data_IF_402139711880
#
_entry.id   IF_402139711880
#
_cell.length_a   1.000
_cell.length_b   1.000
_cell.length_c   1.000
_cell.angle_alpha   90.00
_cell.angle_beta   90.00
_cell.angle_gamma   90.00
#
_symmetry.space_group_name_H-M   'P 1'
#
loop_
_entity.id
_entity.type
_entity.pdbx_description
1 polymer ?
#
# COMPACT_ATOMS: atom_id res chain seq x y z
N UNK A 1 -13.52 -57.04 0.04
CA UNK A 1 -12.29 -57.82 0.36
C UNK A 1 -11.35 -58.48 -0.76
N UNK A 2 -10.59 -58.81 -0.12
CA UNK A 2 -8.79 -59.00 -1.26
C UNK A 2 -8.05 -57.69 -0.90
N UNK A 3 -6.60 -57.33 -1.09
CA UNK A 3 -5.76 -58.53 0.02
C UNK A 3 -4.96 -57.47 -0.02
N UNK A 4 -4.18 -57.52 1.29
CA UNK A 4 -2.88 -56.26 1.69
C UNK A 4 -2.13 -57.15 0.96
N UNK A 5 -0.91 -56.52 0.28
CA UNK A 5 0.30 -57.06 0.38
C UNK A 5 1.27 -55.76 0.77
N UNK A 6 2.13 -55.80 2.29
CA UNK A 6 3.05 -54.92 2.70
C UNK A 6 4.49 -55.77 2.41
N UNK A 7 5.24 -55.49 1.97
CA UNK A 7 6.87 -55.45 1.94
C UNK A 7 7.71 -54.41 2.42
N UNK A 8 8.66 -54.48 3.46
CA UNK A 8 9.49 -53.35 4.16
C UNK A 8 10.51 -53.04 3.59
N UNK A 9 11.12 -52.12 3.45
CA UNK A 9 12.92 -52.03 3.15
C UNK A 9 13.35 -51.79 4.63
N UNK A 10 14.15 -52.13 5.01
CA UNK A 10 15.18 -51.70 6.10
C UNK A 10 16.13 -50.94 6.12
N UNK A 11 16.93 -50.30 6.98
CA UNK A 11 17.92 -49.84 7.14
C UNK A 11 18.99 -50.33 7.23
N UNK A 12 20.57 -49.82 6.59
CA UNK A 12 21.30 -49.88 7.36
C UNK A 12 22.82 -49.12 6.77
N UNK A 13 23.17 -48.23 7.47
CA UNK A 13 24.81 -47.67 6.98
C UNK A 13 26.04 -47.88 6.76
N UNK A 14 26.47 -47.22 5.81
CA UNK A 14 28.05 -47.55 6.00
C UNK A 14 28.90 -46.64 4.63
N UNK A 15 29.41 -45.69 5.70
CA UNK A 15 30.61 -45.04 4.91
C UNK A 15 31.94 -45.28 5.14
N UNK A 16 32.62 -44.86 3.63
CA UNK A 16 34.06 -44.94 3.95
C UNK A 16 34.31 -43.41 3.38
N UNK A 17 35.41 -42.79 4.24
CA UNK A 17 36.07 -41.63 3.97
C UNK A 17 37.34 -42.43 3.16
N UNK A 18 37.61 -41.10 2.57
CA UNK A 18 39.57 -41.40 1.61
C UNK A 18 39.67 -40.27 1.96
N UNK A 19 41.27 -39.75 2.35
CA UNK A 19 41.97 -38.79 2.35
C UNK A 19 42.71 -38.95 1.61
N UNK A 20 43.91 -37.91 1.14
CA UNK A 20 45.12 -37.44 1.55
C UNK A 20 45.54 -37.93 -0.06
N UNK A 21 46.82 -37.04 -0.67
CA UNK A 21 47.54 -35.97 -0.06
C UNK A 21 47.85 -34.87 -0.39
N UNK A 22 48.27 -33.71 0.56
CA UNK A 22 48.84 -32.44 0.13
C UNK A 22 50.22 -32.20 -0.51
N UNK A 23 50.40 -31.74 -1.56
CA UNK A 23 52.01 -31.60 -2.06
C UNK A 23 51.95 -30.43 -2.10
N UNK A 24 53.84 -29.70 -1.79
CA UNK A 24 54.11 -28.58 -1.30
C UNK A 24 55.12 -28.10 -2.71
N UNK A 25 55.14 -26.90 -3.06
CA UNK A 25 56.05 -26.05 -3.50
C UNK A 25 55.83 -25.16 -4.75
N UNK A 26 56.90 -24.47 -4.98
CA UNK A 26 57.38 -23.40 -4.51
C UNK A 26 57.39 -21.69 -4.66
N UNK A 27 57.64 -20.92 -4.15
CA UNK A 27 57.78 -19.50 -4.47
C UNK A 27 58.54 -19.24 -5.70
N UNK A 28 58.70 -18.43 -6.56
CA UNK A 28 59.31 -18.38 -7.54
C UNK A 28 59.32 -17.05 -7.75
N UNK A 29 59.93 -15.36 -7.37
CA UNK A 29 59.77 -14.42 -7.85
C UNK A 29 60.43 -13.88 -9.54
N UNK A 30 59.77 -12.76 -9.47
CA UNK A 30 60.23 -11.91 -10.33
C UNK A 30 59.59 -12.08 -11.61
N UNK A 31 59.58 -10.64 -12.26
CA UNK A 31 59.97 -8.89 -12.39
C UNK A 31 58.69 -8.17 -12.33
N UNK A 32 58.95 -6.51 -11.83
CA UNK A 32 58.19 -5.65 -12.41
C UNK A 32 58.22 -5.21 -13.44
N UNK A 33 57.94 -5.41 -14.58
CA UNK A 33 57.90 -4.68 -16.09
C UNK A 33 57.09 -3.68 -16.40
N UNK A 34 57.50 -2.58 -16.00
CA UNK A 34 56.36 -1.26 -16.39
C UNK A 34 56.82 -1.24 -17.94
N UNK A 35 54.87 -1.14 -18.14
CA UNK A 35 54.08 -1.02 -19.44
C UNK A 35 54.25 0.72 -19.56
N UNK A 36 54.73 1.47 -21.05
CA UNK A 36 54.80 2.13 -21.13
C UNK A 36 53.36 3.05 -21.67
N UNK A 37 52.64 4.36 -21.30
CA UNK A 37 51.59 4.73 -21.47
C UNK A 37 51.85 5.30 -22.93
N UNK A 38 50.91 3.91 -23.65
CA UNK A 38 50.31 5.26 -24.88
C UNK A 38 49.13 5.82 -24.28
N UNK A 39 49.31 7.08 -24.75
CA UNK A 39 48.14 8.29 -24.27
C UNK A 39 46.84 7.80 -25.77
N UNK A 40 45.72 7.67 -25.76
CA UNK A 40 44.35 7.63 -26.67
C UNK A 40 44.24 9.11 -27.09
N UNK A 41 44.00 9.90 -27.73
CA UNK A 41 43.49 10.72 -28.09
C UNK A 41 42.05 10.71 -27.27
N UNK A 42 42.03 12.05 -26.67
CA UNK A 42 40.52 11.94 -26.31
C UNK A 42 38.73 12.50 -27.49
N UNK A 43 38.54 11.47 -27.86
CA UNK A 43 37.52 11.63 -28.93
C UNK A 43 36.15 12.58 -27.65
N UNK A 44 36.37 13.59 -28.16
CA UNK A 44 34.81 14.52 -27.02
C UNK A 44 33.48 13.87 -27.63
N UNK A 45 33.15 12.73 -26.60
CA UNK A 45 31.83 12.40 -26.58
C UNK A 45 31.17 14.13 -26.26
N UNK A 46 30.35 14.51 -27.15
CA UNK A 46 29.14 15.84 -26.57
C UNK A 46 28.89 15.65 -25.27
N UNK A 47 29.21 15.65 -24.08
CA UNK A 47 28.53 15.70 -22.70
C UNK A 47 27.07 16.13 -22.69
N UNK A 48 25.99 15.24 -23.04
CA UNK A 48 24.89 15.14 -22.76
C UNK A 48 24.43 15.46 -21.35
N UNK A 49 24.09 16.81 -21.23
CA UNK A 49 23.60 17.58 -20.12
C UNK A 49 22.49 16.75 -19.54
N UNK A 50 22.42 15.83 -18.67
CA UNK A 50 21.70 15.52 -17.48
C UNK A 50 21.11 17.02 -17.10
N UNK A 51 19.41 16.41 -17.30
CA UNK A 51 18.50 17.56 -16.64
C UNK A 51 18.88 17.40 -15.57
N UNK A 52 19.22 19.01 -15.36
CA UNK A 52 19.78 19.97 -13.93
C UNK A 52 19.10 18.93 -12.77
N UNK A 53 19.73 17.97 -11.79
CA UNK A 53 19.92 17.73 -10.65
C UNK A 53 19.72 18.65 -9.81
N UNK A 54 19.18 19.87 -9.48
CA UNK A 54 18.69 20.83 -8.69
C UNK A 54 17.86 21.99 -8.82
N UNK A 55 16.98 21.82 -9.72
CA UNK A 55 16.33 23.15 -9.93
C UNK A 55 14.38 22.93 -9.34
N UNK A 56 14.01 23.65 -8.50
CA UNK A 56 12.96 23.40 -7.87
C UNK A 56 11.55 23.63 -9.20
N UNK A 57 10.56 23.60 -9.68
CA UNK A 57 9.82 23.79 -10.09
C UNK A 57 8.63 24.12 -9.39
N UNK A 58 8.29 25.68 -9.62
CA UNK A 58 7.41 26.64 -8.86
C UNK A 58 6.31 26.63 -9.31
N UNK A 59 5.03 25.93 -9.32
CA UNK A 59 4.07 25.93 -9.84
C UNK A 59 3.09 26.84 -9.16
N UNK A 60 2.76 28.01 -9.87
CA UNK A 60 2.24 29.57 -8.78
C UNK A 60 0.55 29.21 -9.27
N UNK A 61 -0.13 29.63 -8.32
CA UNK A 61 -1.33 29.58 -8.66
C UNK A 61 -1.62 31.27 -9.22
N UNK A 62 -2.53 30.60 -10.42
CA UNK A 62 -2.73 32.43 -11.50
C UNK A 62 -1.98 32.66 -12.22
N UNK A 63 -0.84 31.63 -12.22
CA UNK A 63 0.59 31.78 -12.89
C UNK A 63 0.62 30.77 -13.98
N UNK A 64 1.71 31.53 -14.83
CA UNK A 64 2.12 30.53 -16.05
C UNK A 64 2.52 28.91 -16.26
N UNK A 65 1.80 28.45 -17.03
CA UNK A 65 2.05 26.76 -16.84
C UNK A 65 3.71 26.56 -16.84
N UNK A 66 4.28 25.83 -16.21
CA UNK A 66 5.18 25.27 -16.02
C UNK A 66 6.00 24.13 -17.23
N UNK A 67 7.00 24.32 -18.09
CA UNK A 67 7.51 22.92 -18.82
C UNK A 67 8.07 22.13 -18.29
N UNK A 68 8.86 20.85 -18.54
CA UNK A 68 9.91 20.23 -18.46
C UNK A 68 10.05 19.31 -20.09
N UNK A 69 11.74 19.27 -20.71
CA UNK A 69 11.38 18.97 -21.36
C UNK A 69 12.00 17.10 -21.03
N UNK A 70 11.85 16.17 -22.01
CA UNK A 70 12.48 14.86 -21.75
C UNK A 70 12.49 14.35 -22.94
N UNK A 71 13.36 12.97 -23.44
CA UNK A 71 13.37 12.28 -24.48
C UNK A 71 13.24 11.39 -23.74
N UNK A 72 12.23 10.38 -24.38
CA UNK A 72 12.16 8.59 -24.45
C UNK A 72 13.38 8.14 -25.02
N UNK A 73 13.72 7.64 -24.69
CA UNK A 73 14.94 6.39 -25.03
C UNK A 73 14.36 5.11 -25.85
N UNK A 74 13.13 4.87 -25.85
CA UNK A 74 12.29 3.50 -26.58
C UNK A 74 10.74 4.26 -26.26
N UNK A 75 9.93 3.36 -27.15
CA UNK A 75 8.85 3.24 -27.06
C UNK A 75 8.40 2.23 -25.60
N UNK A 76 7.50 2.98 -24.80
CA UNK A 76 7.46 2.23 -23.40
C UNK A 76 6.04 3.08 -22.68
N UNK A 77 6.08 2.89 -21.47
CA UNK A 77 4.74 3.92 -20.65
C UNK A 77 6.37 3.97 -19.81
N UNK A 78 5.44 5.83 -19.49
CA UNK A 78 6.35 6.75 -18.78
C UNK A 78 5.59 7.20 -17.61
N UNK A 79 6.85 7.57 -16.73
CA UNK A 79 6.65 7.93 -14.91
C UNK A 79 7.16 8.92 -14.70
N UNK A 80 6.53 9.78 -14.44
CA UNK A 80 7.59 11.87 -13.47
C UNK A 80 7.21 11.24 -12.21
N UNK A 81 8.31 11.27 -11.11
CA UNK A 81 9.32 11.61 -10.06
C UNK A 81 9.31 13.11 -9.32
N UNK A 82 9.20 13.26 -8.52
CA UNK A 82 9.58 14.49 -7.56
C UNK A 82 9.26 14.46 -5.94
N UNK A 83 9.98 15.38 -5.39
CA UNK A 83 9.60 15.57 -4.09
C UNK A 83 8.37 16.73 -4.27
N UNK A 84 7.17 16.88 -3.82
CA UNK A 84 6.10 17.76 -4.01
C UNK A 84 5.72 17.89 -2.58
N UNK A 85 5.55 19.61 -2.15
CA UNK A 85 4.94 20.11 -1.73
C UNK A 85 4.03 21.66 -1.47
N UNK A 86 3.07 22.06 -0.62
CA UNK A 86 2.23 22.90 -1.08
C UNK A 86 2.38 23.41 0.17
N UNK A 87 3.43 24.63 0.34
CA UNK A 87 3.19 25.93 1.93
C UNK A 87 1.88 26.08 2.20
N UNK A 88 0.95 25.94 3.54
CA UNK A 88 0.07 25.95 3.89
C UNK A 88 -1.02 25.07 3.57
N UNK A 89 -0.33 24.08 2.98
CA UNK A 89 -1.70 22.92 2.93
C UNK A 89 -1.94 21.77 4.18
N UNK A 90 -3.06 21.53 4.79
CA UNK A 90 -3.35 21.04 6.00
C UNK A 90 -4.95 20.49 5.99
N UNK A 91 -4.57 18.77 5.74
CA UNK A 91 -5.71 18.15 5.87
C UNK A 91 -6.45 18.41 7.12
N UNK A 92 -5.98 18.96 8.38
CA UNK A 92 -6.93 19.16 9.88
C UNK A 92 -7.29 20.77 9.32
N UNK A 93 -7.32 21.42 8.83
CA UNK A 93 -8.35 22.77 8.04
C UNK A 93 -8.66 22.67 6.71
N UNK A 94 -9.76 23.12 7.39
CA UNK A 94 -10.82 23.36 5.96
C UNK A 94 -10.96 23.86 4.91
N UNK A 95 -10.61 24.17 3.74
CA UNK A 95 -10.57 24.50 2.26
C UNK A 95 -8.91 24.65 2.48
N UNK A 96 -8.03 24.02 3.39
CA UNK A 96 -7.01 23.43 2.94
C UNK A 96 -5.78 22.29 2.81
N UNK A 97 -7.28 21.37 2.42
CA UNK A 97 -6.62 19.92 2.36
C UNK A 97 -6.03 19.88 1.04
N UNK A 98 -5.76 20.34 0.19
CA UNK A 98 -4.35 20.37 -0.88
C UNK A 98 -4.60 21.49 -1.90
N UNK A 99 -3.71 20.92 -3.22
CA UNK A 99 -2.94 21.59 -3.99
C UNK A 99 -3.16 20.79 -5.48
N UNK A 100 -4.34 20.97 -6.41
CA UNK A 100 -3.70 19.83 -7.25
C UNK A 100 -3.20 20.99 -9.05
N UNK A 101 -2.60 20.52 -9.43
CA UNK A 101 -1.64 20.30 -10.60
C UNK A 101 -1.89 19.48 -12.03
N UNK A 102 -2.59 20.34 -12.66
CA UNK A 102 -2.63 19.24 -13.63
C UNK A 102 -1.75 19.06 -14.33
N UNK A 103 -1.34 17.77 -14.76
CA UNK A 103 0.10 17.22 -15.61
C UNK A 103 -0.45 16.82 -16.94
N UNK A 104 0.22 17.32 -18.28
CA UNK A 104 0.00 17.17 -19.55
C UNK A 104 1.36 16.53 -20.08
N UNK A 105 1.12 15.78 -21.12
CA UNK A 105 2.04 15.09 -21.97
C UNK A 105 1.80 15.85 -23.44
N UNK A 106 2.64 16.23 -24.11
CA UNK A 106 2.97 17.36 -25.36
C UNK A 106 1.41 17.99 -25.76
N UNK A 107 0.87 18.22 -24.59
CA UNK A 107 -0.47 19.26 -24.79
C UNK A 107 -1.30 18.34 -24.26
N UNK A 108 -1.92 16.79 -24.33
CA UNK A 108 -3.13 16.34 -23.66
C UNK A 108 -2.65 15.84 -22.29
N UNK A 109 -3.48 16.49 -21.42
CA UNK A 109 -3.73 16.19 -20.11
C UNK A 109 -3.79 14.50 -19.85
N UNK A 110 -2.99 14.49 -19.27
CA UNK A 110 -2.83 12.84 -18.63
C UNK A 110 -3.17 12.46 -17.41
N UNK A 111 -3.21 13.14 -16.23
CA UNK A 111 -2.95 13.08 -14.74
C UNK A 111 -3.44 14.42 -14.09
N UNK A 112 -3.66 14.59 -12.60
CA UNK A 112 -3.55 15.28 -11.89
C UNK A 112 -2.56 14.74 -10.62
N UNK A 113 -1.99 16.03 -10.30
CA UNK A 113 -1.20 15.17 -8.70
C UNK A 113 -2.15 16.34 -7.82
N UNK A 114 -2.68 15.24 -7.08
CA UNK A 114 -3.16 15.91 -5.43
C UNK A 114 -1.46 16.15 -4.35
N UNK A 115 -1.46 17.40 -3.89
CA UNK A 115 -0.24 17.64 -3.18
C UNK A 115 -1.16 18.08 -1.96
N UNK A 116 -1.06 17.23 -0.63
CA UNK A 116 -1.73 17.08 0.46
C UNK A 116 -0.60 17.12 1.98
N UNK A 117 0.78 18.00 1.44
CA UNK A 117 1.05 18.27 2.43
C UNK A 117 2.02 19.60 2.09
N UNK A 118 2.42 20.75 3.23
CA UNK A 118 3.34 21.39 3.59
C UNK A 118 4.55 21.08 3.56
N UNK A 119 5.13 19.89 4.00
CA UNK A 119 6.58 19.32 3.73
C UNK A 119 6.40 18.37 2.76
N UNK A 120 7.78 18.24 1.77
CA UNK A 120 8.32 17.82 1.11
C UNK A 120 7.93 16.05 1.19
N UNK A 121 7.32 15.65 0.46
CA UNK A 121 6.78 14.57 -0.04
C UNK A 121 7.20 13.53 -0.83
N UNK A 122 7.76 12.26 -1.14
CA UNK A 122 8.19 11.84 -2.69
C UNK A 122 6.52 11.31 -3.16
N UNK A 123 6.46 11.42 -4.94
CA UNK A 123 5.37 11.49 -5.28
C UNK A 123 5.82 10.92 -6.18
N UNK A 124 5.13 9.81 -7.35
CA UNK A 124 5.64 9.13 -8.65
C UNK A 124 3.93 8.94 -9.22
N UNK A 125 3.57 9.60 -10.72
CA UNK A 125 2.63 9.69 -11.26
C UNK A 125 2.96 8.50 -12.59
N UNK A 126 2.16 7.90 -13.01
CA UNK A 126 2.03 7.45 -14.67
C UNK A 126 1.81 8.86 -15.22
N UNK A 127 2.70 8.62 -16.70
CA UNK A 127 2.45 9.90 -17.75
C UNK A 127 1.87 8.95 -18.90
N UNK A 128 1.67 7.43 -19.00
CA UNK A 128 1.06 6.83 -20.17
C UNK A 128 1.71 6.46 -21.04
N UNK A 129 1.73 5.71 -21.76
CA UNK A 129 2.63 5.83 -23.27
C UNK A 129 3.46 6.36 -24.16
N UNK A 130 4.78 7.02 -23.96
CA UNK A 130 5.28 7.93 -24.77
C UNK A 130 6.32 7.18 -25.98
N UNK A 131 6.22 7.15 -27.72
CA UNK A 131 7.77 7.08 -27.83
C UNK A 131 8.73 7.57 -27.52
N UNK A 132 9.57 5.98 -28.31
CA UNK A 132 10.98 6.88 -28.54
C UNK A 132 11.36 8.74 -29.25
N UNK A 133 11.55 9.05 -28.39
CA UNK A 133 11.82 10.74 -28.64
C UNK A 133 11.13 12.10 -27.90
N UNK A 134 11.27 13.13 -28.37
CA UNK A 134 11.59 14.53 -27.22
C UNK A 134 10.06 14.17 -27.02
N UNK A 135 9.43 14.80 -25.42
CA UNK A 135 8.66 15.02 -25.37
C UNK A 135 8.59 16.26 -24.17
N UNK A 136 7.37 16.86 -23.82
CA UNK A 136 7.41 17.77 -22.70
C UNK A 136 5.99 17.86 -21.85
N UNK A 137 6.61 17.97 -20.93
CA UNK A 137 5.51 17.42 -19.51
C UNK A 137 5.55 19.14 -18.98
N UNK A 138 4.12 19.26 -18.80
CA UNK A 138 3.46 20.75 -18.60
C UNK A 138 2.93 20.81 -17.76
N UNK A 139 3.29 21.80 -16.44
CA UNK A 139 2.34 21.61 -15.23
C UNK A 139 1.62 22.81 -15.17
N UNK A 140 -0.04 22.86 -14.46
CA UNK A 140 -0.52 24.01 -14.47
C UNK A 140 -1.28 23.80 -12.69
N UNK A 141 -1.11 24.81 -12.34
CA UNK A 141 -1.85 25.07 -10.71
C UNK A 141 -3.39 25.28 -11.32
N UNK A 142 -4.23 24.75 -11.04
CA UNK A 142 -5.53 23.72 -11.20
C UNK A 142 -7.11 23.99 -10.22
N UNK A 143 -6.10 23.93 -8.96
CA UNK A 143 -7.17 24.42 -7.74
C UNK A 143 -6.09 24.30 -6.39
N UNK A 144 -6.64 24.33 -4.99
CA UNK A 144 -5.85 24.79 -4.16
C UNK A 144 -5.94 26.28 -3.27
N UNK A 145 -6.39 26.05 -1.76
CA UNK A 145 -6.33 27.35 -1.37
C UNK A 145 -4.51 28.05 -0.99
N UNK A 146 -3.72 27.73 -1.50
CA UNK A 146 -2.29 27.97 -1.32
C UNK A 146 -2.00 28.82 -2.56
N UNK A 147 -0.68 29.66 -2.46
CA UNK A 147 0.12 30.57 -3.60
C UNK A 147 0.91 29.80 -4.52
N UNK A 148 1.14 28.23 -4.10
CA UNK A 148 1.91 27.94 -4.80
C UNK A 148 1.99 26.16 -4.65
N UNK A 149 2.66 25.23 -5.56
CA UNK A 149 3.27 24.08 -5.56
C UNK A 149 4.71 24.26 -5.82
N UNK A 150 5.55 23.61 -5.07
CA UNK A 150 6.97 22.97 -5.09
C UNK A 150 7.29 21.39 -5.54
N UNK A 151 7.63 21.44 -6.88
CA UNK A 151 8.58 19.96 -7.23
C UNK A 151 9.45 20.63 -7.31
N UNK A 152 10.54 19.23 -6.18
CA UNK A 152 12.11 19.27 -6.85
C UNK A 152 11.90 17.71 -7.11
N UNK A 153 13.21 18.03 -7.61
CA UNK A 153 14.23 16.77 -8.07
C UNK A 153 13.35 15.49 -8.95
N UNK A 154 12.59 16.82 -10.00
CA UNK A 154 11.54 16.05 -10.86
C UNK A 154 12.73 15.52 -11.75
N UNK A 155 12.22 13.93 -12.08
CA UNK A 155 12.79 13.46 -13.08
C UNK A 155 11.56 12.56 -14.19
N UNK A 156 12.15 11.64 -15.02
CA UNK A 156 11.20 11.19 -15.97
C UNK A 156 11.24 9.57 -16.04
N UNK A 157 11.42 8.76 -16.39
CA UNK A 157 11.56 7.22 -16.35
C UNK A 157 10.80 6.56 -17.13
N UNK A 158 11.11 5.61 -17.81
CA UNK A 158 10.40 4.72 -18.75
C UNK A 158 10.36 3.41 -18.33
N UNK A 159 9.43 2.49 -18.61
CA UNK A 159 9.08 1.42 -17.85
C UNK A 159 8.78 0.50 -19.26
N UNK A 160 8.87 -0.91 -19.49
CA UNK A 160 8.21 -2.06 -20.14
C UNK A 160 7.87 -2.88 -19.71
N UNK A 161 7.33 -2.68 -18.06
CA UNK A 161 6.88 -3.81 -17.50
C UNK A 161 5.44 -3.65 -17.91
N UNK A 162 5.20 -4.99 -18.19
CA UNK A 162 3.87 -5.47 -18.89
C UNK A 162 2.51 -5.30 -18.35
N UNK A 163 2.31 -5.14 -17.07
CA UNK A 163 1.83 -4.31 -15.64
C UNK A 163 1.33 -3.34 -15.73
N UNK A 164 2.58 -2.52 -16.06
CA UNK A 164 2.30 -0.96 -16.22
C UNK A 164 1.39 -0.43 -17.28
N UNK A 165 1.51 -1.05 -18.81
CA UNK A 165 0.55 -1.19 -20.00
C UNK A 165 -0.94 -0.93 -19.48
N UNK A 166 -1.40 -1.76 -18.76
CA UNK A 166 -2.52 -1.70 -18.44
C UNK A 166 -3.22 -1.63 -17.31
N UNK A 167 -2.20 -0.67 -16.03
CA UNK A 167 -2.52 -0.12 -15.48
C UNK A 167 -3.99 1.19 -15.59
N UNK A 168 -4.61 1.20 -14.69
CA UNK A 168 -5.89 2.06 -14.97
C UNK A 168 -5.90 3.36 -14.67
N UNK A 169 -6.93 4.50 -15.30
CA UNK A 169 -6.63 5.43 -15.02
C UNK A 169 -8.38 5.98 -14.21
N UNK A 170 -7.63 6.39 -12.99
CA UNK A 170 -9.05 6.52 -11.73
C UNK A 170 -9.49 8.37 -11.99
N UNK A 171 -10.61 8.15 -12.64
CA UNK A 171 -11.29 9.59 -12.64
C UNK A 171 -12.23 9.44 -11.24
N UNK A 172 -11.92 11.25 -10.89
CA UNK A 172 -12.52 11.41 -9.22
C UNK A 172 -14.23 10.75 -9.10
N UNK A 173 -14.28 10.94 -7.92
CA UNK A 173 -15.80 10.59 -7.47
C UNK A 173 -16.43 11.82 -7.48
N UNK A 174 -17.28 11.92 -8.24
CA UNK A 174 -18.37 13.05 -8.75
C UNK A 174 -19.40 13.71 -7.43
N UNK A 175 -19.66 13.30 -6.00
CA UNK A 175 -20.84 12.70 -5.27
C UNK A 175 -20.23 13.19 -3.84
N UNK A 176 -20.71 14.29 -3.43
CA UNK A 176 -21.83 15.42 -3.76
C UNK A 176 -21.64 16.44 -4.92
N UNK A 177 -19.98 16.65 -4.76
CA UNK A 177 -19.56 17.71 -6.15
C UNK A 177 -18.25 17.05 -6.98
N UNK A 178 -18.13 17.34 -8.25
CA UNK A 178 -16.66 16.99 -9.29
C UNK A 178 -15.44 17.19 -8.55
N UNK A 179 -15.32 17.69 -7.69
CA UNK A 179 -14.09 17.96 -6.71
C UNK A 179 -13.50 17.55 -5.64
N UNK A 180 -14.70 17.05 -4.92
CA UNK A 180 -14.67 15.80 -3.85
C UNK A 180 -13.14 15.25 -3.49
N UNK A 181 -12.06 14.40 -4.37
CA UNK A 181 -10.94 13.86 -4.38
C UNK A 181 -9.92 15.12 -4.10
N UNK A 182 -10.42 16.34 -3.89
CA UNK A 182 -9.33 17.28 -3.39
C UNK A 182 -9.57 17.67 -2.07
N UNK A 183 -10.16 17.11 -1.31
CA UNK A 183 -10.09 17.51 -0.04
C UNK A 183 -10.86 15.95 0.93
N UNK A 184 -11.31 14.81 0.03
CA UNK A 184 -12.20 13.78 0.64
C UNK A 184 -12.15 12.76 -0.12
N UNK A 185 -11.56 11.46 0.24
CA UNK A 185 -11.32 10.23 -0.70
C UNK A 185 -10.45 10.37 -1.74
N UNK A 186 -9.54 10.54 -1.62
CA UNK A 186 -8.73 11.19 -2.87
C UNK A 186 -7.60 9.67 -2.78
N UNK A 187 -7.73 9.64 -4.26
CA UNK A 187 -6.90 8.17 -4.50
C UNK A 187 -5.09 8.73 -4.04
N UNK A 188 -4.60 7.90 -3.32
CA UNK A 188 -3.80 8.59 -2.68
C UNK A 188 -2.03 7.81 -3.18
N UNK A 189 -2.09 6.57 -3.27
CA UNK A 189 -1.15 5.54 -3.62
C UNK A 189 -2.13 4.48 -4.61
N UNK A 190 -1.61 3.69 -5.87
CA UNK A 190 -1.85 2.77 -6.12
C UNK A 190 -0.35 1.88 -6.72
N UNK A 191 -0.76 -0.06 -6.40
CA UNK A 191 -0.19 -0.47 -6.73
C UNK A 191 -0.27 -1.71 -7.92
N UNK A 192 0.09 -2.73 -8.23
CA UNK A 192 -0.38 -4.09 -9.21
C UNK A 192 0.62 -5.35 -7.67
N UNK A 193 -0.26 -6.43 -7.91
CA UNK A 193 -0.08 -7.85 -7.95
C UNK A 193 -0.48 -8.89 -8.95
N UNK A 194 0.38 -9.74 -9.18
CA UNK A 194 0.73 -10.34 -10.62
C UNK A 194 -0.18 -11.90 -9.37
N UNK A 195 -0.97 -12.28 -10.41
CA UNK A 195 -2.02 -13.11 -9.28
C UNK A 195 -1.98 -14.70 -10.55
N UNK A 196 -2.06 -16.10 -9.75
CA UNK A 196 -2.27 -17.38 -10.66
C UNK A 196 -3.46 -17.11 -11.57
N UNK A 197 -3.07 -17.41 -13.02
CA UNK A 197 -4.43 -17.65 -13.95
C UNK A 197 -4.78 -19.59 -13.89
N UNK A 198 -6.27 -19.75 -13.86
CA UNK A 198 -6.44 -21.43 -14.53
C UNK A 198 -5.84 -21.51 -15.79
N UNK A 199 -5.25 -20.78 -16.68
CA UNK A 199 -5.36 -21.36 -18.35
C UNK A 199 -3.23 -21.29 -17.49
N UNK A 200 -3.28 -22.13 -18.38
CA UNK A 200 -1.43 -22.28 -18.15
C UNK A 200 -0.56 -21.68 -18.69
N UNK A 201 0.53 -20.77 -18.45
CA UNK A 201 0.73 -19.35 -18.79
C UNK A 201 0.50 -18.53 -18.90
N UNK A 202 -0.75 -18.03 -18.28
CA UNK A 202 -1.33 -17.01 -18.13
C UNK A 202 -1.27 -16.46 -16.61
N UNK A 203 -1.22 -14.91 -16.37
CA UNK A 203 -2.02 -14.68 -15.02
C UNK A 203 -2.29 -13.76 -15.06
N UNK A 204 -2.77 -12.98 -14.37
CA UNK A 204 -3.72 -11.83 -13.64
C UNK A 204 -2.96 -10.83 -12.91
N UNK A 205 -3.15 -9.53 -13.65
CA UNK A 205 -2.69 -8.25 -12.96
C UNK A 205 -3.83 -7.33 -12.04
N UNK A 206 -3.87 -7.47 -11.06
CA UNK A 206 -4.80 -7.16 -10.02
C UNK A 206 -4.09 -5.61 -9.26
N UNK A 207 -4.95 -4.72 -9.56
CA UNK A 207 -4.71 -3.04 -9.44
C UNK A 207 -5.30 -2.81 -8.16
N UNK A 208 -4.93 -2.04 -7.46
CA UNK A 208 -5.26 -1.49 -6.44
C UNK A 208 -5.19 -0.13 -5.61
N UNK A 209 -5.88 0.52 -5.13
CA UNK A 209 -5.65 2.14 -4.98
C UNK A 209 -5.70 2.05 -3.34
N UNK A 210 -5.07 2.91 -2.93
CA UNK A 210 -5.51 3.54 -0.98
C UNK A 210 -6.49 4.97 -1.29
N UNK A 211 -7.22 5.19 -1.01
CA UNK A 211 -8.11 6.32 -0.97
C UNK A 211 -7.50 7.49 0.44
N UNK A 212 -8.06 8.73 0.46
CA UNK A 212 -7.40 8.74 1.88
C UNK A 212 -9.12 8.86 3.40
N UNK A 213 -9.83 8.35 2.83
CA UNK A 213 -10.88 8.08 3.99
C UNK A 213 -12.11 6.79 3.19
N UNK A 214 -12.99 6.26 3.74
CA UNK A 214 -13.72 5.61 3.49
C UNK A 214 -15.27 6.51 3.83
N UNK A 215 -15.68 6.96 2.99
CA UNK A 215 -16.85 7.90 3.02
C UNK A 215 -18.35 7.48 3.77
N UNK A 216 -18.09 6.29 3.68
CA UNK A 216 -19.25 5.46 3.95
C UNK A 216 -19.52 3.79 3.85
N UNK A 217 -20.35 2.96 4.06
CA UNK A 217 -19.99 1.25 4.39
C UNK A 217 -19.19 1.40 5.67
N UNK A 218 -18.19 0.87 5.90
CA UNK A 218 -18.08 0.50 7.21
C UNK A 218 -18.21 2.19 8.04
N UNK A 219 -18.46 2.28 9.54
CA UNK A 219 -18.07 3.13 10.28
C UNK A 219 -16.76 3.26 11.06
N UNK A 220 -16.44 4.19 11.31
CA UNK A 220 -15.30 4.83 11.07
C UNK A 220 -14.83 4.05 12.52
N UNK A 221 -15.23 3.61 14.06
CA UNK A 221 -14.73 2.62 14.91
C UNK A 221 -13.95 1.34 14.74
N UNK A 222 -15.15 0.73 13.62
CA UNK A 222 -15.05 -0.21 13.53
C UNK A 222 -13.89 -0.73 11.78
N UNK A 223 -13.20 0.27 11.34
CA UNK A 223 -12.79 0.87 10.02
C UNK A 223 -11.16 0.72 11.42
N UNK A 224 -10.97 0.87 12.20
CA UNK A 224 -9.86 1.19 13.35
C UNK A 224 -9.79 -0.17 13.57
N UNK A 225 -10.88 -0.57 14.00
CA UNK A 225 -10.68 -2.15 14.65
C UNK A 225 -10.35 -3.22 13.09
N UNK A 226 -11.26 -3.01 12.62
CA UNK A 226 -11.27 -4.56 11.69
C UNK A 226 -10.04 -4.08 10.55
N UNK A 227 -9.15 -3.18 10.15
CA UNK A 227 -8.56 -2.41 9.51
C UNK A 227 -7.18 -1.91 9.29
N UNK A 228 -7.29 -1.36 10.52
CA UNK A 228 -6.16 -0.52 11.35
C UNK A 228 -6.19 0.81 10.99
N UNK A 229 -6.71 1.22 10.29
CA UNK A 229 -7.15 2.50 9.24
C UNK A 229 -8.21 3.05 8.82
N UNK A 230 -8.62 4.56 8.76
CA UNK A 230 -9.81 5.32 8.23
C UNK A 230 -9.65 5.62 6.90
N UNK A 231 -8.76 5.46 6.06
CA UNK A 231 -8.28 4.89 4.91
C UNK A 231 -8.95 4.36 4.02
N UNK A 232 -9.18 3.67 2.79
CA UNK A 232 -9.78 2.75 2.35
C UNK A 232 -9.14 2.30 1.91
N UNK A 233 -9.11 0.90 1.54
CA UNK A 233 -8.03 -0.13 0.46
C UNK A 233 -9.23 -0.86 -0.61
N UNK A 234 -9.23 -0.25 -1.96
CA UNK A 234 -9.83 -1.45 -2.70
C UNK A 234 -9.06 -1.90 -4.19
N UNK A 235 -8.80 -3.39 -4.46
CA UNK A 235 -8.80 -3.33 -5.54
C UNK A 235 -10.17 -2.63 -6.74
N UNK A 236 -9.09 -2.23 -7.94
CA UNK A 236 -9.70 -1.79 -9.02
C UNK A 236 -10.26 -2.10 -10.25
N UNK A 237 -9.45 -2.71 -11.12
CA UNK A 237 -9.05 -3.59 -12.01
C UNK A 237 -8.46 -4.90 -12.07
N UNK A 238 -8.87 -5.83 -12.77
CA UNK A 238 -8.16 -7.06 -12.91
C UNK A 238 -8.39 -7.41 -14.46
N UNK A 239 -7.27 -7.96 -14.86
CA UNK A 239 -7.25 -8.30 -16.22
C UNK A 239 -6.04 -9.62 -16.87
N UNK A 240 -6.49 -10.45 -16.71
CA UNK A 240 -5.54 -11.50 -17.56
C UNK A 240 -4.67 -11.44 -18.86
N UNK A 241 -3.71 -11.68 -18.81
CA UNK A 241 -2.93 -11.53 -19.99
C UNK A 241 -2.00 -13.35 -19.94
N UNK A 242 -1.73 -13.30 -21.46
CA UNK A 242 -0.85 -14.53 -22.50
C UNK A 242 0.24 -14.43 -21.60
N UNK A 243 1.15 -15.34 -22.27
CA UNK A 243 2.34 -15.81 -21.48
C UNK A 243 3.03 -14.50 -22.41
N UNK A 244 2.83 -14.18 -23.64
CA UNK A 244 3.53 -12.63 -24.20
C UNK A 244 3.25 -11.25 -23.50
N UNK A 245 2.51 -11.41 -22.37
CA UNK A 245 1.91 -10.43 -21.60
C UNK A 245 0.51 -9.53 -22.23
N UNK A 246 -0.10 -10.19 -23.18
CA UNK A 246 -1.16 -9.30 -24.18
C UNK A 246 -2.37 -10.14 -23.13
N UNK A 247 -3.42 -8.53 -23.10
CA UNK A 247 -4.52 -8.88 -22.67
C UNK A 247 -5.26 -10.15 -23.58
N UNK A 248 -6.08 -10.93 -22.59
CA UNK A 248 -7.13 -11.82 -23.05
C UNK A 248 -8.01 -11.41 -22.69
N UNK A 249 -9.31 -11.27 -23.63
CA UNK A 249 -10.36 -9.99 -23.45
C UNK A 249 -11.51 -10.59 -22.24
N UNK A 250 -10.78 -9.96 -21.02
CA UNK A 250 -11.31 -10.64 -19.58
C UNK A 250 -11.32 -9.41 -18.35
N UNK A 251 -11.16 -7.90 -18.80
CA UNK A 251 -10.87 -7.06 -17.71
C UNK A 251 -12.35 -7.10 -16.82
N UNK A 252 -12.30 -7.30 -15.67
CA UNK A 252 -13.22 -7.09 -14.32
C UNK A 252 -12.51 -6.14 -13.50
N UNK A 253 -13.93 -5.16 -12.66
CA UNK A 253 -13.56 -4.45 -11.98
C UNK A 253 -14.13 -4.24 -10.64
N UNK A 254 -14.06 -3.80 -9.75
CA UNK A 254 -14.88 -3.91 -8.54
C UNK A 254 -16.01 -2.66 -8.40
N UNK A 255 -17.23 -3.58 -9.00
CA UNK A 255 -18.42 -2.39 -8.38
C UNK A 255 -18.49 -2.54 -7.71
N UNK A 256 -20.07 -1.41 -7.28
CA UNK A 256 -20.77 -1.13 -5.94
C UNK A 256 -21.25 -2.59 -5.46
N UNK A 257 -21.24 -2.13 -3.99
CA UNK A 257 -21.10 -3.79 -3.01
C UNK A 257 -20.94 -4.80 -3.27
N UNK A 258 -19.30 -3.90 -3.83
CA UNK A 258 -18.03 -5.22 -3.97
C UNK A 258 -18.16 -6.26 -5.04
N UNK A 259 -19.04 -6.15 -5.99
CA UNK A 259 -19.21 -7.29 -7.75
C UNK A 259 -18.09 -7.22 -8.09
N UNK A 260 -17.85 -7.95 -8.08
CA UNK A 260 -16.73 -8.67 -9.64
C UNK A 260 -17.50 -8.44 -10.92
N UNK A 261 -17.46 -7.30 -11.22
CA UNK A 261 -18.09 -7.11 -13.02
C UNK A 261 -17.75 -7.07 -14.67
N UNK A 262 -17.66 -7.77 -15.62
CA UNK A 262 -16.82 -7.40 -16.66
C UNK A 262 -16.82 -5.64 -16.93
N UNK A 263 -15.55 -5.39 -17.47
CA UNK A 263 -14.84 -4.12 -17.61
C UNK A 263 -15.77 -3.78 -19.20
N UNK A 264 -16.74 -2.96 -19.41
CA UNK A 264 -16.93 -2.78 -20.78
C UNK A 264 -16.99 -0.93 -21.01
N UNK A 265 -16.52 -0.55 -19.79
CA UNK A 265 -15.52 0.89 -20.22
C UNK A 265 -14.84 1.06 -21.39
N UNK A 266 -14.44 2.60 -21.63
CA UNK A 266 -13.32 3.24 -22.67
C UNK A 266 -11.92 3.23 -22.43
N UNK A 267 -10.93 2.59 -22.76
CA UNK A 267 -9.56 2.72 -22.58
C UNK A 267 -9.04 3.90 -23.48
N UNK A 268 -8.11 4.45 -22.68
CA UNK A 268 -7.18 5.32 -23.26
C UNK A 268 -5.72 4.86 -23.72
N UNK A 269 -5.30 4.34 -24.84
CA UNK A 269 -4.58 3.13 -24.89
C UNK A 269 -4.95 2.12 -24.58
N UNK A 270 -4.02 1.13 -23.97
CA UNK A 270 -4.20 0.09 -23.24
C UNK A 270 -4.82 -0.08 -21.74
N UNK A 271 -4.52 1.36 -21.61
CA UNK A 271 -5.23 1.87 -19.72
C UNK A 271 -7.09 2.23 -19.69
N UNK A 272 -7.60 1.17 -18.59
CA UNK A 272 -8.91 1.67 -18.48
C UNK A 272 -9.14 2.47 -18.18
N UNK A 273 -10.39 3.06 -18.55
CA UNK A 273 -10.69 4.54 -17.48
C UNK A 273 -11.81 3.70 -16.82
N UNK A 274 -11.82 4.19 -15.32
CA UNK A 274 -13.03 3.80 -14.57
C UNK A 274 -12.91 4.91 -13.07
N UNK A 275 -14.16 5.32 -13.02
CA UNK A 275 -14.67 6.15 -12.12
C UNK A 275 -14.89 5.46 -10.68
N UNK A 276 -14.50 6.58 -9.47
CA UNK A 276 -14.59 6.13 -8.15
C UNK A 276 -16.43 6.65 -8.10
N UNK A 277 -17.24 5.85 -7.75
CA UNK A 277 -18.78 6.18 -7.67
C UNK A 277 -19.36 5.67 -6.69
N UNK A 278 -19.25 5.39 -5.30
CA UNK A 278 -19.25 4.65 -4.35
C UNK A 278 -18.71 5.24 -3.08
N UNK A 279 -19.87 5.90 -1.94
CA UNK A 279 -18.82 6.46 -0.82
C UNK A 279 -18.09 5.40 -0.15
N UNK A 280 -17.83 3.86 -0.33
CA UNK A 280 -16.82 2.96 -0.04
C UNK A 280 -16.22 3.06 -1.40
N UNK A 281 -15.71 3.58 -2.42
CA UNK A 281 -14.88 3.65 -3.26
C UNK A 281 -14.95 2.67 -4.09
N UNK A 282 -15.73 2.08 -4.22
CA UNK A 282 -15.79 1.12 -5.40
C UNK A 282 -16.58 2.27 -6.65
N UNK A 283 -15.93 1.39 -8.08
CA UNK A 283 -16.01 1.83 -9.41
C UNK A 283 -16.94 1.75 -10.47
N UNK A 284 -17.19 2.68 -11.28
CA UNK A 284 -17.81 2.28 -12.11
C UNK A 284 -17.05 2.08 -13.48
N UNK A 285 -17.67 1.10 -14.67
CA UNK A 285 -16.86 1.34 -15.99
C UNK A 285 -17.38 2.46 -17.23
N UNK A 286 -18.40 3.29 -16.59
CA UNK A 286 -19.32 4.12 -17.35
C UNK A 286 -18.50 5.46 -16.55
N UNK A 287 -18.17 6.50 -17.48
CA UNK A 287 -17.52 7.72 -16.43
C UNK A 287 -18.41 8.74 -17.18
N UNK A 288 -18.57 9.70 -16.46
CA UNK A 288 -19.56 10.79 -15.95
C UNK A 288 -18.60 12.05 -16.67
N UNK A 289 -18.54 12.98 -15.52
CA UNK A 289 -17.64 14.20 -15.52
C UNK A 289 -16.61 14.25 -14.39
N UNK A 290 -15.17 14.11 -15.64
CA UNK A 290 -13.94 14.33 -15.29
C UNK A 290 -12.88 15.62 -14.55
N UNK A 291 -13.95 15.93 -13.46
CA UNK A 291 -12.98 17.13 -13.17
C UNK A 291 -11.61 16.62 -12.59
N UNK A 292 -11.41 15.23 -12.17
CA UNK A 292 -10.19 15.31 -11.58
C UNK A 292 -9.69 13.63 -12.05
N UNK A 293 -8.40 13.52 -12.28
CA UNK A 293 -8.44 12.48 -13.28
C UNK A 293 -6.92 11.99 -12.57
N UNK A 294 -6.72 10.53 -11.87
CA UNK A 294 -5.68 10.04 -11.22
C UNK A 294 -4.80 8.76 -12.00
N UNK A 295 -3.38 9.49 -12.39
CA UNK A 295 -2.77 8.30 -13.13
C UNK A 295 -1.49 7.93 -12.11
N UNK A 296 -2.23 7.27 -11.09
CA UNK A 296 -1.22 6.63 -10.12
C UNK A 296 0.01 5.63 -10.26
N UNK A 297 1.46 5.94 -10.08
CA UNK A 297 1.98 4.94 -10.07
C UNK A 297 2.00 3.45 -9.52
N UNK A 298 1.59 2.65 -10.39
CA UNK A 298 1.30 1.09 -9.66
C UNK A 298 2.64 0.44 -9.75
N UNK A 299 3.76 0.63 -10.15
CA UNK A 299 4.95 -0.54 -10.19
C UNK A 299 5.37 -0.75 -8.76
N UNK A 300 4.94 0.11 -7.52
CA UNK A 300 5.44 -0.74 -6.48
C UNK A 300 4.55 -1.89 -6.37
N UNK A 301 5.27 -2.83 -5.46
CA UNK A 301 4.67 -4.15 -5.48
C UNK A 301 4.23 -4.24 -3.90
N UNK A 302 3.28 -5.09 -3.39
CA UNK A 302 2.92 -5.42 -2.20
C UNK A 302 3.87 -6.94 -1.95
N UNK A 303 4.25 -6.77 -0.90
CA UNK A 303 5.07 -8.17 -0.32
C UNK A 303 4.02 -8.96 -0.57
N UNK A 304 4.31 -10.19 0.05
CA UNK A 304 3.00 -11.07 -0.18
C UNK A 304 2.59 -11.62 1.15
N UNK A 305 3.55 -11.69 1.98
CA UNK A 305 4.07 -12.16 3.32
C UNK A 305 3.28 -10.90 4.13
N UNK A 306 2.73 -9.83 3.90
CA UNK A 306 2.54 -8.34 4.69
C UNK A 306 0.78 -8.22 4.41
N UNK A 307 0.28 -7.39 5.32
CA UNK A 307 -1.33 -6.68 4.97
C UNK A 307 -1.03 -5.73 3.75
N UNK A 308 -2.32 -5.36 3.52
CA UNK A 308 -1.64 -4.29 2.22
C UNK A 308 -2.10 -3.07 2.66
N UNK A 309 -2.21 -2.63 4.22
CA UNK A 309 -1.42 -1.42 4.68
C UNK A 309 0.16 -1.35 4.71
N UNK A 310 1.03 -2.52 4.47
CA UNK A 310 2.05 -1.95 4.03
C UNK A 310 2.65 -1.16 3.33
N UNK A 311 1.41 -0.78 2.07
CA UNK A 311 1.81 0.20 1.05
C UNK A 311 1.63 1.55 2.06
N UNK A 312 1.14 1.66 3.05
CA UNK A 312 1.20 2.94 3.74
C UNK A 312 2.55 2.98 4.17
N UNK A 313 3.12 1.99 4.87
CA UNK A 313 3.98 2.09 5.94
C UNK A 313 4.94 2.61 5.37
N UNK A 314 5.42 2.47 3.91
CA UNK A 314 6.37 2.58 2.98
C UNK A 314 6.07 4.32 2.49
N UNK A 315 5.08 4.69 3.00
CA UNK A 315 4.72 6.14 2.25
C UNK A 315 3.65 7.04 3.55
N UNK A 316 4.53 7.08 4.50
CA UNK A 316 4.49 7.42 6.03
C UNK A 316 3.35 8.58 5.79
N UNK A 317 3.72 9.33 4.47
CA UNK A 317 2.44 10.49 4.84
C UNK A 317 1.25 10.61 4.53
N UNK A 318 0.66 9.36 4.30
CA UNK A 318 -0.82 8.40 4.54
C UNK A 318 -1.54 8.87 5.76
N UNK A 319 -0.48 8.18 6.66
CA UNK A 319 -1.07 8.16 8.28
C UNK A 319 -1.26 9.80 8.55
N UNK A 320 -0.54 10.63 7.82
CA UNK A 320 -1.12 11.79 8.25
C UNK A 320 -2.35 12.65 7.57
N UNK A 321 -2.42 12.35 6.74
CA UNK A 321 -3.48 12.50 5.84
C UNK A 321 -4.92 11.76 6.55
N UNK A 322 -4.67 10.52 6.69
CA UNK A 322 -5.84 10.12 7.43
C UNK A 322 -6.48 10.38 8.57
N UNK A 323 -5.62 10.70 9.86
CA UNK A 323 -5.49 11.65 10.73
C UNK A 323 -6.15 12.31 11.19
N UNK A 324 -5.93 13.60 9.90
CA UNK A 324 -5.72 14.81 9.73
C UNK A 324 -7.14 14.91 9.00
N UNK A 325 -7.92 14.33 8.25
CA UNK A 325 -8.93 14.18 7.75
C UNK A 325 -10.27 13.72 9.05
N UNK A 326 -10.03 12.36 9.77
CA UNK A 326 -11.02 12.77 10.83
C UNK A 326 -10.71 13.85 11.60
N UNK A 327 -9.85 14.50 12.12
CA UNK A 327 -10.01 15.80 13.11
C UNK A 327 -10.74 16.63 12.32
N UNK A 328 -10.57 16.78 10.94
CA UNK A 328 -11.50 18.11 9.76
C UNK A 328 -12.89 17.28 10.37
N UNK A 329 -13.09 16.54 9.76
CA UNK A 329 -14.57 15.85 9.73
C UNK A 329 -15.26 15.57 11.10
N UNK A 330 -14.56 16.45 12.32
CA UNK A 330 -15.15 16.01 13.64
C UNK A 330 -15.36 14.71 13.85
N UNK A 331 -14.69 13.67 13.65
CA UNK A 331 -15.32 12.01 13.78
C UNK A 331 -14.15 11.66 15.04
N UNK A 332 -13.46 12.92 15.69
CA UNK A 332 -12.98 12.53 16.74
C UNK A 332 -12.88 12.99 18.11
N UNK A 333 -13.05 11.52 19.08
CA UNK A 333 -13.66 12.49 19.96
C UNK A 333 -12.51 13.02 21.30
N UNK A 334 -12.89 14.01 22.06
CA UNK A 334 -11.94 14.53 22.82
C UNK A 334 -12.59 14.55 24.16
N UNK A 335 -11.84 14.45 25.31
CA UNK A 335 -10.69 13.65 25.28
C UNK A 335 -10.77 12.30 24.28
N UNK A 336 -9.48 11.83 24.14
CA UNK A 336 -9.69 10.49 23.69
C UNK A 336 -9.86 9.29 24.61
N UNK A 337 -10.54 8.36 24.73
CA UNK A 337 -10.83 7.76 25.88
C UNK A 337 -11.16 5.74 25.04
N UNK A 338 -10.32 5.08 25.56
CA UNK A 338 -10.03 3.79 25.10
C UNK A 338 -11.77 2.65 26.06
N UNK A 339 -12.34 3.46 26.58
CA UNK A 339 -13.25 3.42 27.27
C UNK A 339 -14.25 2.94 26.57
N UNK A 340 -14.64 4.13 25.36
CA UNK A 340 -15.87 4.09 24.05
C UNK A 340 -15.12 3.60 23.46
N UNK A 341 -16.03 2.98 22.51
CA UNK A 341 -15.93 2.89 20.97
C UNK A 341 -15.51 3.79 19.98
N UNK A 342 -16.04 5.37 20.54
CA UNK A 342 -15.54 6.36 19.81
C UNK A 342 -14.20 6.68 19.43
N UNK A 343 -13.85 7.36 18.02
CA UNK A 343 -12.68 6.87 17.33
C UNK A 343 -11.96 8.12 18.16
N UNK A 344 -11.21 8.05 18.88
CA UNK A 344 -10.14 9.12 19.38
C UNK A 344 -8.84 9.38 18.51
N UNK A 345 -7.85 10.35 19.18
CA UNK A 345 -6.78 11.19 18.40
C UNK A 345 -6.40 9.67 18.26
N UNK A 346 -5.58 9.60 16.42
CA UNK A 346 -5.23 8.07 16.24
C UNK A 346 -3.71 8.04 17.17
N UNK A 347 -3.25 9.09 17.46
CA UNK A 347 -1.79 9.13 18.05
C UNK A 347 -1.92 8.21 19.59
N UNK A 348 -3.04 8.14 20.12
CA UNK A 348 -3.49 7.23 21.14
C UNK A 348 -3.30 5.43 20.89
N UNK A 349 -3.10 5.29 19.52
CA UNK A 349 -3.35 3.87 19.20
C UNK A 349 -1.86 2.85 18.44
N UNK A 350 -2.06 1.48 19.26
CA UNK A 350 -1.36 1.15 18.79
C UNK A 350 -1.72 0.68 17.35
N UNK A 351 -0.80 0.63 16.31
CA UNK A 351 -1.04 0.37 15.26
C UNK A 351 -0.85 -1.13 14.75
N UNK A 352 -1.30 -2.32 14.50
CA UNK A 352 -0.23 -3.65 14.62
C UNK A 352 -0.47 -4.34 13.57
N UNK A 353 0.15 -5.41 13.35
CA UNK A 353 -0.07 -6.56 12.12
C UNK A 353 0.16 -7.53 12.62
N UNK A 354 -0.95 -8.89 12.41
CA UNK A 354 -0.71 -9.83 12.75
C UNK A 354 -1.12 -10.80 11.65
N UNK A 355 -0.67 -12.41 11.60
CA UNK A 355 -1.28 -13.23 10.82
C UNK A 355 -1.58 -14.63 11.43
N UNK A 356 -2.78 -14.71 11.20
CA UNK A 356 -3.71 -16.15 12.22
C UNK A 356 -4.15 -17.18 10.67
N UNK A 357 -4.62 -18.29 11.16
CA UNK A 357 -5.53 -18.80 10.19
C UNK A 357 -6.75 -20.12 10.96
N UNK A 358 -7.82 -20.35 10.00
CA UNK A 358 -8.90 -20.72 11.51
C UNK A 358 -8.98 -21.93 10.41
N UNK A 359 -9.26 -22.79 11.52
CA UNK A 359 -9.41 -24.24 11.40
C UNK A 359 -10.67 -24.97 10.80
N UNK A 360 -11.19 -25.83 10.66
CA UNK A 360 -11.89 -26.74 10.54
C UNK A 360 -13.23 -26.33 11.29
N UNK A 361 -14.24 -26.17 10.89
CA UNK A 361 -15.56 -26.06 12.31
C UNK A 361 -16.15 -27.50 12.66
N UNK A 362 -16.05 -27.81 13.98
CA UNK A 362 -16.71 -28.49 14.84
C UNK A 362 -17.79 -29.12 14.80
N UNK A 363 -18.72 -28.03 14.65
CA UNK A 363 -20.08 -28.10 14.83
C UNK A 363 -20.80 -26.90 14.49
N UNK A 364 -22.12 -26.50 14.56
CA UNK A 364 -22.97 -25.35 13.70
C UNK A 364 -22.62 -23.93 14.64
N UNK A 365 -22.83 -23.06 13.93
CA UNK A 365 -22.88 -21.16 14.67
C UNK A 365 -21.87 -20.58 14.00
N UNK A 366 -21.40 -19.78 13.99
CA UNK A 366 -20.87 -18.55 13.68
C UNK A 366 -19.26 -18.76 13.69
N UNK A 367 -18.20 -18.70 12.98
CA UNK A 367 -16.93 -18.48 12.81
C UNK A 367 -15.86 -17.90 13.63
N UNK A 368 -14.62 -18.21 14.01
CA UNK A 368 -14.29 -17.03 14.88
C UNK A 368 -13.21 -15.94 13.92
N UNK A 369 -13.10 -15.02 14.33
CA UNK A 369 -12.28 -14.08 14.03
C UNK A 369 -11.23 -14.13 15.91
N UNK A 370 -9.79 -13.45 15.32
CA UNK A 370 -9.01 -13.40 16.33
C UNK A 370 -9.05 -11.47 16.40
N UNK A 371 -9.38 -11.16 17.91
CA UNK A 371 -8.84 -9.89 18.49
C UNK A 371 -7.70 -9.97 19.05
N UNK A 372 -6.87 -8.26 19.23
CA UNK A 372 -5.59 -8.11 20.58
C UNK A 372 -5.94 -7.67 21.98
N UNK A 373 -5.57 -7.89 22.31
CA UNK A 373 -5.92 -7.56 23.30
C UNK A 373 -4.24 -6.99 24.03
N UNK A 374 -4.37 -5.61 24.93
CA UNK A 374 -2.85 -5.08 25.18
C UNK A 374 -3.41 -4.49 26.49
N UNK A 375 -2.22 -5.63 27.18
CA UNK A 375 -2.20 -5.08 28.96
C UNK A 375 -1.01 -4.59 29.31
N UNK A 376 -0.73 -2.98 30.07
CA UNK A 376 -0.36 -2.09 30.14
C UNK A 376 0.42 -2.71 31.47
N UNK A 377 1.76 -1.91 31.85
CA UNK A 377 2.82 -1.93 32.95
C UNK A 377 1.99 -1.71 34.07
N UNK A 378 1.49 -2.18 34.74
CA UNK A 378 1.03 -1.78 36.05
C UNK A 378 -0.57 -1.11 35.82
N UNK A 379 -1.24 -1.59 34.98
CA UNK A 379 -2.94 -1.59 34.34
C UNK A 379 -2.89 -2.72 34.23
N UNK A 380 -4.40 -3.32 35.02
CA UNK A 380 -4.88 -4.45 35.36
C UNK A 380 -5.95 -4.20 33.79
N UNK A 381 -6.09 -3.51 33.47
CA UNK A 381 -6.64 -3.31 31.70
C UNK A 381 -6.51 -3.75 30.62
N UNK A 382 -7.58 -4.96 30.21
CA UNK A 382 -6.91 -5.21 29.21
C UNK A 382 -7.52 -4.36 28.00
N UNK A 383 -6.91 -3.36 27.08
CA UNK A 383 -7.75 -2.55 25.96
C UNK A 383 -7.42 -3.77 24.51
N UNK A 384 -8.47 -3.55 24.13
CA UNK A 384 -8.91 -4.36 22.81
C UNK A 384 -8.97 -4.07 22.20
N UNK A 385 -8.90 -4.57 20.57
CA UNK A 385 -8.60 -4.24 19.59
C UNK A 385 -10.24 -3.92 18.67
N UNK A 386 -11.38 -4.67 19.28
CA UNK A 386 -12.44 -5.03 18.65
C UNK A 386 -13.36 -4.67 19.76
N UNK A 387 -13.03 -3.79 21.08
CA UNK A 387 -14.02 -3.00 22.05
C UNK A 387 -14.93 -3.84 22.42
N UNK A 388 -14.65 -5.35 22.47
CA UNK A 388 -15.70 -6.45 22.79
C UNK A 388 -16.85 -6.25 21.96
N UNK A 389 -16.25 -5.80 20.32
CA UNK A 389 -17.60 -6.06 19.48
C UNK A 389 -17.12 -7.48 18.35
N UNK A 390 -17.51 -8.80 18.46
CA UNK A 390 -17.25 -9.75 17.71
C UNK A 390 -17.22 -9.49 16.62
N UNK A 391 -17.86 -8.47 15.88
CA UNK A 391 -17.87 -8.52 14.46
C UNK A 391 -16.79 -7.63 13.82
N UNK A 392 -15.96 -7.05 15.04
CA UNK A 392 -14.53 -6.29 14.53
C UNK A 392 -13.56 -6.57 14.80
N UNK A 393 -13.83 -8.26 15.46
CA UNK A 393 -12.25 -9.35 15.21
C UNK A 393 -11.55 -9.27 13.87
N UNK A 394 -10.87 -9.52 13.63
CA UNK A 394 -10.33 -9.89 12.24
C UNK A 394 -10.36 -11.74 11.83
N UNK A 395 -11.16 -11.58 10.94
CA UNK A 395 -11.66 -12.76 10.22
C UNK A 395 -10.70 -13.73 9.11
N UNK A 396 -9.89 -12.53 8.61
CA UNK A 396 -9.46 -12.90 7.39
C UNK A 396 -8.02 -14.11 7.93
N UNK A 397 -7.64 -15.16 6.92
CA UNK A 397 -6.99 -15.88 6.95
C UNK A 397 -5.20 -14.98 6.65
N UNK A 398 -5.26 -14.05 5.94
CA UNK A 398 -4.17 -13.68 5.63
C UNK A 398 -3.25 -12.54 6.32
N UNK A 399 -2.16 -12.24 6.36
CA UNK A 399 -1.60 -10.62 7.32
C UNK A 399 -2.38 -9.82 7.41
N UNK A 400 -3.15 -8.89 8.59
CA UNK A 400 -4.04 -8.29 8.77
C UNK A 400 -3.21 -7.03 9.51
N UNK A 401 -4.02 -5.84 9.33
CA UNK A 401 -3.67 -4.92 10.32
C UNK A 401 -4.99 -4.67 11.20
N UNK A 402 -5.01 -3.82 11.85
CA UNK A 402 -5.76 -3.59 13.31
C UNK A 402 -5.07 -2.54 14.20
N UNK A 403 -5.97 -2.06 15.10
CA UNK A 403 -5.66 -0.88 15.93
C UNK A 403 -5.99 -1.54 17.12
N UNK A 404 -5.13 -0.81 18.68
CA UNK A 404 -5.44 -0.44 19.78
C UNK A 404 -5.95 0.45 20.42
N UNK A 405 -6.81 1.19 20.49
CA UNK A 405 -7.00 2.22 21.74
C UNK A 405 -6.42 2.44 23.14
N UNK A 406 -5.38 2.92 22.99
CA UNK A 406 -4.93 3.13 24.38
C UNK A 406 -4.91 4.33 25.39
N UNK A 407 -4.66 4.68 26.52
CA UNK A 407 -4.42 5.93 27.22
C UNK A 407 -3.63 6.69 25.82
N UNK A 408 -4.09 7.97 26.68
CA UNK A 408 -3.06 8.94 25.89
C UNK A 408 -1.40 8.60 26.37
N UNK A 409 -0.48 9.13 25.44
CA UNK A 409 0.82 8.92 25.89
C UNK A 409 1.83 8.21 25.96
N UNK A 410 0.82 6.97 26.20
CA UNK A 410 1.53 5.58 25.85
C UNK A 410 2.24 5.30 24.57
N UNK A 411 3.34 4.14 25.10
CA UNK A 411 4.29 4.16 23.81
C UNK A 411 4.58 2.05 24.15
N UNK A 412 5.30 1.52 22.98
CA UNK A 412 5.65 0.36 22.80
C UNK A 412 6.66 -0.21 24.21
N UNK A 413 7.10 0.94 25.04
CA UNK A 413 7.84 0.23 25.97
C UNK A 413 6.62 0.36 27.34
N UNK A 414 5.59 0.48 27.41
CA UNK A 414 4.55 0.83 28.63
C UNK A 414 3.86 -0.83 28.17
N UNK A 415 4.10 -1.27 26.98
CA UNK A 415 3.66 -2.71 27.13
C UNK A 415 3.93 -3.78 27.61
N UNK A 416 3.12 -4.41 28.45
CA UNK A 416 3.82 -5.73 29.29
C UNK A 416 3.37 -6.56 28.41
N UNK A 417 2.66 -6.98 27.89
CA UNK A 417 1.84 -7.89 27.01
C UNK A 417 0.99 -7.80 25.90
N UNK A 418 0.91 -8.73 24.96
CA UNK A 418 -0.19 -8.55 23.61
C UNK A 418 -0.79 -10.49 23.79
N UNK A 419 -1.86 -10.43 23.98
CA UNK A 419 -2.86 -11.56 23.75
C UNK A 419 -3.98 -11.77 22.89
N UNK A 420 -3.91 -12.75 22.13
CA UNK A 420 -5.05 -12.95 21.03
C UNK A 420 -5.91 -13.69 21.99
N UNK A 421 -7.14 -13.43 21.08
CA UNK A 421 -8.56 -13.90 21.62
C UNK A 421 -9.35 -13.91 20.58
N UNK A 422 -10.10 -15.59 20.49
CA UNK A 422 -10.90 -15.98 20.01
C UNK A 422 -11.85 -14.97 20.20
N UNK A 423 -12.77 -14.79 18.70
CA UNK A 423 -14.69 -14.29 19.36
C UNK A 423 -15.01 -14.69 18.17
N UNK A 424 -15.79 -15.45 18.53
CA UNK A 424 -16.92 -15.98 17.49
C UNK A 424 -17.42 -14.83 17.04
N UNK A 425 -17.90 -14.51 15.50
CA UNK A 425 -18.80 -13.05 15.04
C UNK A 425 -19.99 -13.31 15.04
N UNK A 426 -20.80 -14.01 15.55
CA UNK A 426 -22.11 -13.87 15.06
C UNK A 426 -22.76 -14.82 16.16
N UNK A 427 -23.78 -15.52 16.38
CA UNK A 427 -25.14 -16.20 16.95
C UNK A 427 -23.77 -17.82 16.77
N UNK A 428 -23.89 -18.05 17.87
CA UNK A 428 -23.28 -19.24 18.49
C UNK A 428 -22.01 -19.28 17.80
N UNK A 429 -21.26 -20.38 17.93
CA UNK A 429 -19.99 -21.05 18.25
C UNK A 429 -19.54 -22.11 17.21
N UNK A 430 -19.15 -22.16 15.78
CA UNK A 430 -18.78 -23.05 15.43
C UNK A 430 -17.40 -24.51 15.75
N UNK A 431 -17.23 -23.86 16.67
CA UNK A 431 -16.17 -24.25 17.39
C UNK A 431 -14.43 -24.54 16.89
N UNK A 432 -14.40 -23.75 15.36
CA UNK A 432 -13.51 -23.73 14.80
C UNK A 432 -11.76 -22.77 15.30
N UNK A 433 -10.97 -23.83 15.30
CA UNK A 433 -9.54 -22.85 15.82
C UNK A 433 -9.40 -21.99 15.27
N UNK A 434 -8.57 -20.89 16.34
CA UNK A 434 -7.68 -20.01 15.08
C UNK A 434 -6.18 -20.19 15.77
N UNK A 435 -5.06 -20.33 14.60
CA UNK A 435 -3.87 -20.18 15.05
C UNK A 435 -3.50 -18.96 14.44
N UNK A 436 -2.41 -18.13 15.48
CA UNK A 436 -2.07 -16.97 15.52
C UNK A 436 -0.27 -17.44 15.04
N UNK A 437 0.29 -16.95 14.39
CA UNK A 437 1.73 -17.28 13.69
C UNK A 437 2.77 -16.18 13.69
N UNK A 438 2.17 -14.93 13.57
CA UNK A 438 3.21 -14.03 13.90
C UNK A 438 2.40 -12.64 14.46
N UNK A 439 3.11 -11.37 15.06
CA UNK A 439 3.10 -10.17 14.72
C UNK A 439 4.04 -9.59 13.82
N UNK A 440 4.05 -9.02 12.87
CA UNK A 440 4.90 -8.82 12.00
C UNK A 440 5.28 -6.89 12.20
N UNK A 441 4.70 -6.33 12.72
CA UNK A 441 4.89 -4.76 13.40
C UNK A 441 3.65 -4.55 14.45
N UNK A 442 4.16 -3.39 14.73
CA UNK A 442 3.71 -2.61 15.60
C UNK A 442 4.27 -1.03 16.19
N UNK A 443 3.66 -0.38 16.11
CA UNK A 443 3.98 0.82 16.06
C UNK A 443 2.87 2.05 16.60
N UNK A 444 3.21 3.65 16.98
CA UNK A 444 2.44 4.29 17.65
C UNK A 444 2.46 5.45 16.16
N UNK A 445 1.58 6.47 16.33
CA UNK A 445 2.13 7.66 15.31
C UNK A 445 2.70 8.85 16.33
N UNK A 446 3.25 9.32 15.28
CA UNK A 446 4.36 10.70 16.53
C UNK A 446 2.99 12.35 16.43
N UNK A 447 3.99 13.30 16.52
CA UNK A 447 3.02 14.25 17.32
C UNK A 447 2.80 14.90 15.22
N UNK A 448 3.51 14.62 14.70
CA UNK A 448 3.12 15.04 12.93
C UNK A 448 2.06 13.68 13.04
N UNK A 449 1.65 12.88 13.16
CA UNK A 449 0.50 11.78 12.12
C UNK A 449 1.46 10.78 11.74
N UNK A 450 2.84 10.69 11.67
CA UNK A 450 4.08 10.01 11.11
C UNK A 450 3.88 8.47 12.12
N UNK A 451 4.15 7.39 11.33
CA UNK A 451 4.50 6.15 12.11
C UNK A 451 5.68 6.26 12.74
N UNK A 452 5.97 6.23 14.22
CA UNK A 452 7.19 5.67 14.49
C UNK A 452 8.11 4.60 14.02
N UNK A 453 9.12 3.83 14.33
CA UNK A 453 9.75 2.76 14.48
C UNK A 453 9.05 1.69 14.74
N UNK A 454 8.94 0.54 13.61
CA UNK A 454 8.02 -0.74 14.72
C UNK A 454 9.35 -1.63 15.47
N UNK A 455 8.64 -1.72 16.21
CA UNK A 455 9.47 -2.05 17.48
C UNK A 455 8.69 -3.98 17.92
N UNK A 456 7.78 -3.84 17.58
CA UNK A 456 6.87 -4.92 18.16
C UNK A 456 6.98 -5.89 17.11
N UNK A 457 7.70 -7.32 17.20
CA UNK A 457 7.83 -8.29 16.38
C UNK A 457 7.94 -9.59 17.14
N UNK A 458 6.95 -10.57 16.70
CA UNK A 458 6.79 -12.08 17.23
C UNK A 458 6.21 -13.15 16.23
N UNK A 459 7.27 -14.24 16.63
CA UNK A 459 6.96 -15.18 15.60
C UNK A 459 6.34 -16.40 16.46
N UNK A 460 5.63 -17.65 16.28
CA UNK A 460 5.24 -18.86 16.98
C UNK A 460 4.55 -19.74 15.95
N UNK A 461 3.40 -20.24 16.96
CA UNK A 461 2.30 -20.99 16.58
C UNK A 461 1.21 -21.13 17.73
N UNK A 462 0.09 -20.15 18.31
CA UNK A 462 -0.45 -20.23 19.48
C UNK A 462 -1.92 -20.57 18.84
N UNK A 463 -2.77 -22.04 19.12
CA UNK A 463 -4.09 -21.87 18.26
C UNK A 463 -4.47 -21.44 19.74
N UNK A 464 -5.84 -21.05 19.67
CA UNK A 464 -7.00 -20.65 20.30
C UNK A 464 -7.82 -21.46 19.83
N UNK A 465 -9.13 -22.03 20.86
CA UNK A 465 -9.85 -23.54 20.65
C UNK A 465 -11.26 -22.68 21.74
N UNK A 466 -12.19 -22.82 21.54
CA UNK A 466 -13.25 -22.66 22.47
C UNK A 466 -13.21 -22.74 23.67
N UNK A 467 -12.62 -24.02 24.61
CA UNK A 467 -11.84 -24.29 25.82
C UNK A 467 -10.60 -23.38 26.14
N UNK A 468 -9.65 -22.63 25.42
CA UNK A 468 -9.01 -21.48 25.60
C UNK A 468 -8.80 -20.84 24.66
N UNK A 469 -9.64 -20.02 24.64
CA UNK A 469 -9.86 -18.94 23.76
C UNK A 469 -9.34 -17.56 23.72
N UNK A 470 -8.18 -17.75 24.98
CA UNK A 470 -6.97 -16.45 24.87
C UNK A 470 -5.65 -17.26 24.89
N UNK A 471 -4.64 -16.27 24.52
CA UNK A 471 -3.58 -16.77 24.81
C UNK A 471 -2.34 -15.39 24.82
N UNK A 472 -1.59 -15.67 25.62
CA UNK A 472 -0.48 -14.44 25.45
C UNK A 472 0.65 -14.73 24.18
N UNK A 473 0.59 -14.01 23.35
CA UNK A 473 1.91 -13.83 22.12
C UNK A 473 3.13 -13.19 22.64
N UNK A 474 2.87 -11.86 23.51
CA UNK A 474 4.32 -11.12 23.23
C UNK A 474 4.25 -10.33 25.07
N UNK A 475 5.54 -10.82 25.79
CA UNK A 475 5.90 -10.12 26.70
C UNK A 475 6.83 -9.68 26.71
N UNK A 476 6.80 -8.03 27.08
CA UNK A 476 8.00 -7.22 27.74
C UNK A 476 9.52 -7.65 28.45
#
# INVERSE_FOLDING_TARGET
MRRQISIPLAALAGIPLIASPALASPALASPALASPALASPALASPALASPASGSTINVDRGGHARTVKFTARHDGEAFIHFKASAPGVSWATPFKESAIVSISVDGRRVTDLLVPTSSPIDRSLALGSVRRGKHKVTFTFTRGNVARVKLARTRVTESNDPAMRYAPIVVGRSLPDPNQNAYTDAPLIAWHETLPATTPGHKFYEYSVVWSNEDGGTDTPALMARWGRTTDIEWIYRVEVDAKGRRVDSGVYQAANHQTLKFSGKYQGTHPILQTCTLNNNMCDQVGNESLRFFLDSTPGKPADRAREVVMDRQPWTYQIMAQEMIREGKIENPSSPATEAVGDQRTYLFIEFAKTTGAPTGTGSGPGVALGIKLKNDATLYRSDHDQPTWSIERDIPAATTVELPAGKTTADIESITAIRRPLGTGDNGAPSTVTSINRGFFLDKNYLPTPSTLTWQGSVTLTPQSPTAVLWHS
#
